data_IF_308046899459
#
_entry.id   IF_308046899459
#
_cell.length_a   1.000
_cell.length_b   1.000
_cell.length_c   1.000
_cell.angle_alpha   90.00
_cell.angle_beta   90.00
_cell.angle_gamma   90.00
#
_symmetry.space_group_name_H-M   'P 1'
#
loop_
_entity.id
_entity.type
_entity.pdbx_description
1 polymer ?
#
# COMPACT_ATOMS: atom_id res chain seq x y z
N UNK A 1 3.15 -4.83 -7.68
CA UNK A 1 3.97 -5.92 -7.84
C UNK A 1 5.38 -5.82 -7.66
N UNK A 2 5.91 -6.52 -6.86
CA UNK A 2 7.34 -7.17 -6.34
C UNK A 2 7.81 -8.12 -6.61
N UNK A 3 8.78 -7.85 -7.63
CA UNK A 3 9.40 -9.20 -8.30
C UNK A 3 10.48 -9.76 -7.24
N UNK A 4 10.74 -10.92 -6.41
CA UNK A 4 11.66 -11.14 -5.38
C UNK A 4 12.78 -12.43 -5.90
N UNK A 5 13.64 -11.65 -6.65
CA UNK A 5 14.53 -13.11 -7.18
C UNK A 5 15.29 -13.66 -5.91
N UNK A 6 14.96 -15.19 -5.90
CA UNK A 6 15.53 -16.18 -5.04
C UNK A 6 16.34 -16.97 -5.70
N UNK A 7 18.04 -16.81 -6.16
CA UNK A 7 18.48 -17.57 -6.76
C UNK A 7 19.67 -17.04 -7.03
N UNK A 8 21.01 -17.44 -6.39
CA UNK A 8 22.54 -17.07 -6.73
C UNK A 8 23.10 -16.25 -5.18
N UNK A 9 24.56 -16.09 -5.58
CA UNK A 9 25.18 -15.20 -4.43
C UNK A 9 24.76 -13.86 -4.48
N UNK A 10 23.97 -13.18 -3.48
CA UNK A 10 23.93 -11.63 -3.71
C UNK A 10 22.02 -11.51 -4.04
N UNK A 11 21.59 -11.04 -3.18
CA UNK A 11 20.00 -10.57 -3.76
C UNK A 11 19.82 -9.69 -4.25
N UNK A 12 19.63 -9.90 -5.53
CA UNK A 12 19.36 -8.61 -6.95
C UNK A 12 17.55 -8.38 -6.70
N UNK A 13 17.40 -7.57 -5.23
CA UNK A 13 16.37 -6.65 -5.53
C UNK A 13 16.05 -6.14 -7.29
N UNK A 14 14.90 -6.83 -8.19
CA UNK A 14 14.52 -6.16 -9.47
C UNK A 14 12.90 -5.46 -9.14
N UNK A 15 13.16 -3.99 -9.02
CA UNK A 15 12.17 -3.02 -8.66
C UNK A 15 11.22 -2.63 -10.21
N UNK A 16 10.54 -3.52 -10.59
CA UNK A 16 9.57 -3.18 -11.15
C UNK A 16 8.54 -1.90 -11.22
N UNK A 17 9.25 -0.57 -11.52
CA UNK A 17 8.29 0.37 -11.89
C UNK A 17 7.28 0.16 -12.67
N UNK A 18 6.20 -0.06 -12.44
CA UNK A 18 4.80 0.13 -12.92
C UNK A 18 4.44 1.74 -12.98
N UNK A 19 4.60 2.39 -13.46
CA UNK A 19 3.68 3.88 -13.51
C UNK A 19 2.03 3.51 -13.50
N UNK A 20 1.70 4.44 -12.52
CA UNK A 20 0.25 4.76 -12.31
C UNK A 20 -0.14 6.15 -11.65
N UNK A 21 -0.77 6.69 -12.43
CA UNK A 21 -0.58 8.21 -12.71
C UNK A 21 -2.06 8.36 -11.54
N UNK A 22 -1.65 9.24 -10.30
CA UNK A 22 -3.05 9.82 -9.84
C UNK A 22 -2.38 10.86 -9.46
N UNK A 23 -3.32 11.93 -9.92
CA UNK A 23 -2.65 13.54 -9.67
C UNK A 23 -3.38 14.31 -8.72
N UNK A 24 -2.42 15.59 -8.59
CA UNK A 24 -3.01 16.90 -8.16
C UNK A 24 -1.94 18.08 -8.44
N UNK A 25 -3.23 19.54 -7.95
CA UNK A 25 -2.43 20.24 -9.63
C UNK A 25 -2.22 21.29 -8.95
N UNK A 26 -1.45 22.37 -9.84
CA UNK A 26 -0.63 23.71 -10.03
C UNK A 26 0.54 23.98 -9.17
N UNK A 27 1.45 24.87 -9.67
CA UNK A 27 2.41 26.36 -9.64
C UNK A 27 3.46 26.05 -9.92
N UNK A 28 3.39 26.52 -11.44
CA UNK A 28 4.55 26.87 -11.91
C UNK A 28 6.14 28.02 -11.41
N UNK A 29 7.07 27.55 -11.77
CA UNK A 29 8.08 28.22 -11.62
C UNK A 29 9.32 27.44 -12.32
N UNK A 30 9.68 28.74 -13.43
CA UNK A 30 10.69 27.87 -14.24
C UNK A 30 12.07 28.20 -13.99
N UNK A 31 13.45 27.02 -13.44
CA UNK A 31 14.24 27.38 -13.21
C UNK A 31 15.16 26.42 -13.67
N UNK A 32 16.96 27.03 -13.65
CA UNK A 32 17.68 26.57 -15.19
C UNK A 32 18.05 25.39 -13.99
N UNK A 33 19.41 24.46 -15.58
CA UNK A 33 19.36 22.99 -16.00
C UNK A 33 20.28 22.62 -15.14
N UNK A 34 20.17 21.35 -14.06
CA UNK A 34 20.66 21.02 -12.85
C UNK A 34 21.96 20.68 -13.16
N UNK A 35 22.75 21.19 -12.26
CA UNK A 35 24.26 21.28 -11.96
C UNK A 35 24.43 19.67 -11.49
N UNK A 36 25.87 19.02 -12.23
CA UNK A 36 26.31 17.58 -11.73
C UNK A 36 26.57 17.88 -10.09
N UNK A 37 26.28 16.70 -9.62
CA UNK A 37 26.31 16.79 -8.55
C UNK A 37 28.10 16.44 -8.00
N UNK A 38 28.08 17.04 -6.75
CA UNK A 38 29.77 17.39 -6.30
C UNK A 38 29.92 15.77 -5.52
N UNK A 39 31.36 14.74 -5.98
CA UNK A 39 32.26 13.99 -5.06
C UNK A 39 31.48 14.19 -3.22
N UNK A 40 31.05 13.10 -2.88
CA UNK A 40 30.91 13.58 -1.31
C UNK A 40 31.94 12.76 -0.74
N UNK A 41 32.10 13.69 0.59
CA UNK A 41 32.65 13.42 1.50
C UNK A 41 31.83 12.19 2.88
N UNK A 42 33.16 11.58 3.55
CA UNK A 42 32.74 10.38 4.24
C UNK A 42 32.58 11.34 5.94
N UNK A 43 30.36 10.64 5.87
CA UNK A 43 30.62 11.65 6.86
C UNK A 43 29.05 12.65 7.20
N UNK A 44 28.99 12.84 6.09
CA UNK A 44 28.17 14.46 5.28
C UNK A 44 26.65 13.86 4.87
N UNK A 45 25.67 13.73 6.08
CA UNK A 45 24.73 13.32 5.79
C UNK A 45 24.23 14.40 4.96
N UNK A 46 23.83 14.85 3.99
CA UNK A 46 23.22 15.90 3.32
C UNK A 46 21.71 16.03 3.38
N UNK A 47 21.12 16.52 4.14
CA UNK A 47 19.23 16.45 4.31
C UNK A 47 18.69 16.00 2.47
N UNK A 48 18.51 14.78 2.39
CA UNK A 48 17.57 14.49 1.69
C UNK A 48 16.63 15.65 1.21
N UNK A 49 16.43 16.28 0.11
CA UNK A 49 15.43 17.08 -0.13
C UNK A 49 14.28 16.92 -1.16
N UNK A 50 13.19 17.36 -0.98
CA UNK A 50 12.34 16.78 -2.18
C UNK A 50 12.93 17.08 -3.40
N UNK A 51 13.01 17.73 -3.32
CA UNK A 51 13.90 18.72 -4.87
C UNK A 51 14.76 17.79 -5.11
N UNK A 52 15.23 17.09 -4.79
CA UNK A 52 16.68 15.80 -5.48
C UNK A 52 15.71 14.56 -6.09
N UNK A 53 14.96 15.13 -5.84
CA UNK A 53 13.71 13.71 -6.99
C UNK A 53 12.33 14.57 -7.95
N UNK A 54 12.71 15.83 -8.18
CA UNK A 54 12.15 16.72 -9.03
C UNK A 54 12.91 16.70 -10.46
N UNK A 55 11.66 16.20 -11.65
CA UNK A 55 12.42 16.20 -12.93
C UNK A 55 11.27 16.53 -13.86
N UNK A 56 11.41 16.69 -15.10
CA UNK A 56 10.81 17.20 -16.22
C UNK A 56 9.49 16.18 -16.66
N UNK A 57 8.38 15.85 -16.08
CA UNK A 57 7.23 15.38 -17.06
C UNK A 57 6.41 16.01 -17.59
N UNK A 58 6.34 16.09 -18.42
CA UNK A 58 5.36 16.83 -19.62
C UNK A 58 4.02 16.16 -19.64
N UNK A 59 2.77 17.16 -19.40
CA UNK A 59 1.71 16.56 -18.94
C UNK A 59 1.06 15.68 -19.97
N UNK A 60 1.69 15.84 -21.18
CA UNK A 60 1.01 15.15 -22.30
C UNK A 60 1.56 13.37 -22.02
N UNK A 61 2.72 13.51 -21.26
CA UNK A 61 3.23 11.97 -20.98
C UNK A 61 2.80 11.12 -20.16
N UNK A 62 1.75 11.65 -18.94
CA UNK A 62 1.17 11.40 -17.73
C UNK A 62 0.06 10.46 -18.70
N UNK A 63 -0.16 8.71 -18.61
CA UNK A 63 -1.64 8.38 -19.31
C UNK A 63 -2.66 8.62 -18.61
N UNK A 64 -3.56 9.13 -19.58
CA UNK A 64 -5.21 9.32 -19.02
C UNK A 64 -6.34 8.52 -18.90
N UNK A 65 -5.63 6.99 -19.99
CA UNK A 65 -6.59 5.49 -19.67
C UNK A 65 -4.80 4.80 -19.61
N UNK A 66 -5.37 3.41 -19.20
CA UNK A 66 -4.71 2.41 -19.33
C UNK A 66 -4.59 2.26 -20.74
N UNK A 67 -3.00 0.83 -21.18
CA UNK A 67 -3.46 0.18 -22.50
C UNK A 67 -4.24 -0.52 -22.54
N UNK A 68 -4.56 -0.57 -24.02
CA UNK A 68 -5.67 -1.67 -24.13
C UNK A 68 -4.86 -2.70 -25.32
N UNK A 69 -4.63 -4.11 -25.41
CA UNK A 69 -4.53 -4.70 -24.35
C UNK A 69 -3.91 -4.10 -23.22
N UNK A 70 -3.89 -4.96 -21.62
CA UNK A 70 -2.92 -4.02 -20.67
C UNK A 70 -1.50 -4.40 -20.52
N UNK A 71 -1.23 -5.93 -21.40
CA UNK A 71 0.08 -6.44 -21.44
C UNK A 71 0.79 -5.55 -22.82
N UNK A 72 0.37 -4.72 -23.40
CA UNK A 72 0.69 -3.95 -24.24
C UNK A 72 1.70 -2.77 -24.13
N UNK A 73 1.16 -2.14 -22.46
CA UNK A 73 2.11 -1.43 -21.85
C UNK A 73 3.52 -1.66 -21.77
N UNK A 74 4.47 -0.57 -21.97
CA UNK A 74 5.62 -0.46 -21.80
C UNK A 74 6.57 -0.52 -21.00
N UNK A 75 7.68 -1.65 -20.75
CA UNK A 75 8.22 -1.51 -19.29
C UNK A 75 9.71 -0.91 -19.63
N UNK A 76 10.43 -0.66 -18.55
CA UNK A 76 11.82 -0.39 -18.45
C UNK A 76 12.10 -1.19 -17.69
N UNK A 77 13.20 -1.77 -17.96
CA UNK A 77 14.14 -2.53 -17.51
C UNK A 77 15.47 -2.56 -17.40
N UNK A 78 16.22 -2.28 -16.25
CA UNK A 78 17.51 -1.79 -15.82
C UNK A 78 18.01 -2.45 -14.79
N UNK A 79 19.50 -2.89 -14.75
CA UNK A 79 20.29 -3.46 -13.89
C UNK A 79 20.74 -2.25 -12.65
N UNK A 80 20.40 -2.50 -11.41
CA UNK A 80 21.46 -1.56 -10.35
C UNK A 80 22.64 -1.82 -10.18
N UNK A 81 23.57 -0.73 -10.17
CA UNK A 81 24.97 -0.96 -10.20
C UNK A 81 25.42 0.33 -11.15
N UNK A 82 27.11 0.62 -11.47
CA UNK A 82 27.31 1.89 -11.99
C UNK A 82 27.29 1.75 -13.28
N UNK A 83 25.87 1.05 -14.06
CA UNK A 83 25.89 1.29 -15.23
C UNK A 83 24.55 1.64 -15.85
N UNK A 84 23.71 2.25 -16.20
CA UNK A 84 22.53 2.81 -16.30
C UNK A 84 22.20 2.00 -17.84
N UNK A 85 21.64 1.16 -17.79
CA UNK A 85 21.57 0.38 -19.30
C UNK A 85 20.05 0.08 -19.36
N UNK A 86 19.72 1.29 -19.46
CA UNK A 86 17.85 0.51 -19.85
C UNK A 86 17.65 -0.19 -21.24
N UNK A 87 16.79 -0.88 -21.20
CA UNK A 87 16.10 -1.81 -22.19
C UNK A 87 14.55 -1.42 -21.86
N UNK A 88 14.10 -1.38 -23.34
CA UNK A 88 12.87 -0.81 -23.70
C UNK A 88 11.98 -2.33 -23.91
N UNK A 89 11.05 -2.88 -22.83
CA UNK A 89 10.53 -4.02 -23.41
C UNK A 89 8.48 -3.40 -22.74
N UNK A 90 7.92 -4.53 -23.31
CA UNK A 90 6.63 -4.45 -23.48
C UNK A 90 6.40 -5.32 -21.64
N UNK A 91 5.33 -4.94 -21.55
CA UNK A 91 4.71 -5.98 -20.24
C UNK A 91 4.58 -7.11 -20.32
N UNK A 92 4.24 -7.59 -21.69
CA UNK A 92 4.32 -9.32 -22.28
C UNK A 92 5.40 -9.44 -22.46
N UNK A 93 6.67 -9.12 -22.31
CA UNK A 93 7.63 -9.16 -22.47
C UNK A 93 8.29 -9.83 -21.06
N UNK A 94 7.50 -9.49 -20.08
CA UNK A 94 7.73 -9.64 -18.55
C UNK A 94 8.46 -11.50 -18.08
N UNK A 95 8.00 -12.00 -18.54
CA UNK A 95 8.48 -13.72 -18.34
C UNK A 95 9.84 -13.75 -18.71
N UNK A 96 9.95 -12.92 -20.20
CA UNK A 96 11.95 -13.51 -20.55
C UNK A 96 12.55 -12.44 -19.30
N UNK A 97 11.79 -12.06 -18.39
CA UNK A 97 12.88 -11.13 -17.62
C UNK A 97 13.00 -12.07 -16.30
N UNK A 98 12.52 -13.28 -16.18
CA UNK A 98 12.55 -13.92 -14.88
C UNK A 98 13.03 -15.48 -15.08
N UNK A 99 13.51 -15.85 -14.05
CA UNK A 99 14.61 -17.34 -14.10
C UNK A 99 13.83 -18.02 -13.20
N UNK A 100 14.03 -19.65 -13.78
CA UNK A 100 13.39 -20.36 -12.49
C UNK A 100 13.95 -19.91 -11.32
N UNK A 101 12.78 -20.24 -10.37
CA UNK A 101 13.10 -19.90 -9.17
C UNK A 101 12.80 -18.48 -8.25
N UNK A 102 12.36 -17.73 -9.33
CA UNK A 102 11.79 -16.33 -8.94
C UNK A 102 10.53 -16.15 -8.43
N UNK A 103 10.18 -15.81 -7.28
CA UNK A 103 9.05 -15.50 -6.63
C UNK A 103 8.31 -14.08 -6.97
N UNK A 104 7.26 -13.96 -8.46
CA UNK A 104 6.07 -12.88 -8.45
C UNK A 104 5.29 -12.85 -7.14
N UNK A 105 5.67 -11.71 -6.37
CA UNK A 105 4.42 -11.40 -5.33
C UNK A 105 3.65 -10.13 -5.61
N UNK A 106 2.59 -10.32 -6.39
CA UNK A 106 1.51 -9.83 -6.96
C UNK A 106 0.95 -9.27 -5.37
N UNK A 107 0.28 -7.93 -5.61
CA UNK A 107 -0.82 -7.79 -4.32
C UNK A 107 -2.23 -7.98 -4.95
N UNK A 108 -2.70 -8.24 -4.55
CA UNK A 108 -4.39 -8.58 -4.96
C UNK A 108 -4.66 -7.85 -3.48
N UNK A 109 -5.47 -6.25 -3.36
CA UNK A 109 -6.47 -5.56 -3.01
C UNK A 109 -7.33 -6.35 -3.13
N UNK A 110 -8.15 -6.20 -1.95
CA UNK A 110 -9.54 -6.42 -1.66
C UNK A 110 -10.06 -5.75 -0.88
N UNK A 111 -10.82 -4.65 -1.15
CA UNK A 111 -11.52 -3.71 -0.36
C UNK A 111 -12.83 -4.27 0.30
N UNK A 112 -12.64 -4.27 1.78
CA UNK A 112 -13.19 -4.84 2.44
C UNK A 112 -14.15 -3.54 3.02
N UNK A 113 -15.60 -3.19 3.08
CA UNK A 113 -16.22 -2.43 3.92
C UNK A 113 -16.29 -2.30 5.37
N UNK A 114 -15.39 -2.09 5.97
CA UNK A 114 -15.06 -2.30 7.36
C UNK A 114 -14.64 -1.46 8.20
N UNK A 115 -15.79 -0.12 8.65
CA UNK A 115 -14.98 0.73 9.26
C UNK A 115 -16.53 1.06 10.15
N UNK A 116 -16.65 0.08 11.41
CA UNK A 116 -17.90 0.43 12.38
C UNK A 116 -17.92 1.46 12.94
N UNK A 117 -18.70 2.37 13.01
CA UNK A 117 -18.86 3.42 13.91
C UNK A 117 -19.40 2.82 15.47
N UNK A 118 -19.06 3.25 16.25
CA UNK A 118 -19.14 2.95 17.28
C UNK A 118 -19.42 4.08 18.57
N UNK A 119 -20.41 3.79 19.72
CA UNK A 119 -20.03 4.17 20.99
C UNK A 119 -19.90 3.28 22.14
N UNK A 120 -19.19 3.72 23.27
CA UNK A 120 -19.32 2.90 24.27
C UNK A 120 -20.50 3.46 25.04
N UNK A 121 -20.67 3.02 26.04
CA UNK A 121 -21.87 2.88 27.28
C UNK A 121 -21.41 4.09 27.67
N UNK A 122 -20.33 4.95 27.61
CA UNK A 122 -19.92 6.29 28.37
C UNK A 122 -20.24 7.26 26.96
N UNK A 123 -20.64 7.56 26.06
CA UNK A 123 -20.83 7.75 24.91
C UNK A 123 -19.79 8.21 23.79
N UNK A 124 -18.40 8.38 24.46
CA UNK A 124 -17.30 7.89 24.00
C UNK A 124 -17.15 7.61 22.30
N UNK A 125 -16.78 8.21 21.40
CA UNK A 125 -16.89 7.19 19.98
C UNK A 125 -15.89 6.23 19.97
N UNK A 126 -15.61 5.38 19.29
CA UNK A 126 -15.16 4.43 18.97
C UNK A 126 -15.01 3.73 17.42
N UNK A 127 -14.01 3.78 16.48
CA UNK A 127 -13.66 3.15 15.23
C UNK A 127 -13.38 1.73 15.39
N UNK A 128 -13.92 0.94 14.68
CA UNK A 128 -13.92 -0.48 14.75
C UNK A 128 -13.27 -0.80 12.86
N UNK A 129 -12.26 -0.95 12.82
CA UNK A 129 -11.28 -1.60 11.89
C UNK A 129 -11.69 -3.12 11.11
N UNK A 130 -12.43 -4.04 10.63
CA UNK A 130 -12.32 -5.24 10.94
C UNK A 130 -11.44 -5.80 9.40
N UNK A 131 -10.37 -6.15 9.68
CA UNK A 131 -9.31 -6.61 8.98
C UNK A 131 -9.67 -7.96 8.24
N UNK A 132 -9.78 -9.20 9.04
CA UNK A 132 -9.51 -10.42 9.02
C UNK A 132 -10.94 -11.14 8.94
N UNK A 133 -11.43 -11.99 8.92
CA UNK A 133 -12.83 -12.67 9.42
C UNK A 133 -11.84 -14.05 10.16
N UNK A 134 -11.59 -14.25 11.35
CA UNK A 134 -11.37 -15.49 11.80
C UNK A 134 -12.14 -16.75 12.20
N UNK A 135 -13.93 -16.78 11.52
CA UNK A 135 -14.50 -17.59 12.04
C UNK A 135 -15.23 -17.64 10.69
N UNK A 136 -15.68 -18.66 9.81
CA UNK A 136 -16.53 -19.06 9.06
C UNK A 136 -17.52 -18.52 8.42
N UNK A 137 -18.50 -18.09 9.86
CA UNK A 137 -19.77 -17.44 10.44
C UNK A 137 -19.33 -15.78 10.41
N UNK A 138 -17.98 -15.43 9.88
CA UNK A 138 -17.88 -13.98 9.93
C UNK A 138 -17.95 -13.34 11.29
N UNK A 139 -18.37 -13.72 12.24
CA UNK A 139 -18.56 -13.37 13.42
C UNK A 139 -17.58 -12.65 14.47
N UNK A 140 -16.42 -13.27 14.36
CA UNK A 140 -15.11 -12.97 14.96
C UNK A 140 -13.98 -12.34 13.65
N UNK A 141 -13.46 -10.85 14.18
CA UNK A 141 -12.56 -10.47 13.37
C UNK A 141 -11.49 -10.11 13.51
N UNK A 142 -10.40 -10.41 12.86
CA UNK A 142 -8.92 -8.88 13.57
C UNK A 142 -9.62 -7.74 13.05
N UNK A 143 -8.97 -6.65 14.13
CA UNK A 143 -9.65 -5.73 13.98
C UNK A 143 -8.41 -4.39 14.54
N UNK A 144 -8.87 -3.01 14.17
CA UNK A 144 -7.57 -2.50 14.65
C UNK A 144 -8.99 -0.88 15.62
N UNK A 145 -8.78 -0.62 16.42
CA UNK A 145 -9.27 0.74 17.16
C UNK A 145 -9.21 2.05 17.10
N UNK A 146 -9.91 2.67 16.68
CA UNK A 146 -9.62 4.19 16.40
C UNK A 146 -10.47 5.28 17.58
N UNK A 147 -9.62 5.19 19.09
CA UNK A 147 -10.32 6.08 19.92
C UNK A 147 -9.47 6.50 20.49
N UNK A 148 -9.57 7.71 21.19
CA UNK A 148 -8.36 8.56 22.30
C UNK A 148 -8.98 7.94 23.73
N UNK A 149 -9.09 7.00 24.47
CA UNK A 149 -9.06 5.63 24.87
C UNK A 149 -9.59 4.41 24.41
N UNK A 150 -8.51 3.39 24.51
CA UNK A 150 -9.34 2.17 23.91
C UNK A 150 -9.96 1.76 25.04
N UNK A 151 -11.50 0.94 24.46
CA UNK A 151 -12.03 0.05 25.16
C UNK A 151 -11.48 -1.20 25.72
N UNK A 152 -11.33 -1.67 27.05
CA UNK A 152 -10.89 -2.85 27.49
C UNK A 152 -11.48 -4.28 26.67
N UNK A 153 -10.40 -5.05 27.15
CA UNK A 153 -10.97 -6.58 27.08
C UNK A 153 -12.53 -6.75 27.76
N UNK A 154 -13.46 -7.63 26.98
CA UNK A 154 -14.75 -8.03 27.57
C UNK A 154 -15.72 -6.61 27.82
N UNK A 155 -15.42 -5.50 27.30
CA UNK A 155 -15.70 -4.76 26.93
C UNK A 155 -17.13 -4.58 25.81
N UNK A 156 -17.97 -3.99 25.32
CA UNK A 156 -18.88 -3.87 24.51
C UNK A 156 -18.23 -2.19 23.63
N UNK A 157 -19.15 -1.84 22.44
CA UNK A 157 -19.29 -1.13 22.16
C UNK A 157 -20.50 -0.77 21.01
N UNK A 158 -21.43 0.10 20.95
CA UNK A 158 -22.68 -0.06 20.47
C UNK A 158 -22.47 0.54 18.84
N UNK A 159 -22.66 -0.18 17.51
CA UNK A 159 -22.50 0.07 16.32
C UNK A 159 -23.71 1.18 15.70
N UNK A 160 -24.80 0.53 15.92
CA UNK A 160 -26.38 0.44 15.69
C UNK A 160 -27.56 -0.07 16.85
N UNK A 161 -28.76 0.23 17.03
CA UNK A 161 -29.77 -0.52 17.93
C UNK A 161 -30.01 -1.34 17.61
N UNK A 162 -29.44 -2.66 18.36
CA UNK A 162 -29.16 -4.11 18.56
C UNK A 162 -28.00 -4.98 17.68
N UNK A 163 -27.38 -3.84 17.39
CA UNK A 163 -25.62 -4.63 16.91
C UNK A 163 -24.64 -4.00 18.04
N UNK A 164 -23.78 -4.75 18.12
CA UNK A 164 -22.65 -4.01 19.02
C UNK A 164 -21.37 -4.47 18.57
N UNK A 165 -20.38 -4.31 19.09
CA UNK A 165 -19.04 -5.11 18.91
C UNK A 165 -18.27 -5.48 20.69
N UNK A 166 -18.29 -6.50 20.87
CA UNK A 166 -17.01 -6.95 21.73
C UNK A 166 -16.18 -7.18 21.71
N UNK A 167 -15.38 -6.93 22.61
CA UNK A 167 -13.87 -6.66 22.41
C UNK A 167 -13.13 -8.04 23.09
N UNK A 168 -12.59 -8.97 23.01
CA UNK A 168 -12.19 -9.84 23.41
C UNK A 168 -10.37 -9.77 23.50
N UNK A 169 -10.18 -10.22 22.85
CA UNK A 169 -8.45 -10.39 23.13
C UNK A 169 -7.49 -9.21 22.07
N UNK A 170 -6.21 -8.45 23.00
CA UNK A 170 -5.71 -8.04 22.66
C UNK A 170 -4.34 -8.79 21.48
N UNK A 171 -4.10 -8.46 20.75
CA UNK A 171 -2.96 -9.39 19.25
C UNK A 171 -1.75 -8.21 19.11
N UNK A 172 -0.95 -8.70 18.61
CA UNK A 172 -0.20 -7.92 18.36
C UNK A 172 -0.43 -6.81 16.96
N UNK A 173 -0.60 -5.51 17.55
CA UNK A 173 -0.95 -4.87 16.36
C UNK A 173 -1.89 -4.73 16.21
N UNK A 174 -3.00 -5.77 16.74
CA UNK A 174 -4.52 -5.44 16.54
C UNK A 174 -5.63 -6.18 17.51
N UNK A 175 -6.40 -6.36 17.56
CA UNK A 175 -7.35 -6.79 18.89
C UNK A 175 -8.58 -7.80 17.65
N UNK A 176 -8.74 -8.79 18.83
CA UNK A 176 -10.08 -9.47 18.49
C UNK A 176 -11.17 -8.50 18.60
N UNK A 177 -12.15 -9.02 18.24
CA UNK A 177 -13.60 -8.76 18.47
C UNK A 177 -14.80 -10.08 17.83
N UNK A 178 -15.77 -9.57 18.49
CA UNK A 178 -17.03 -10.39 17.89
C UNK A 178 -18.38 -9.01 17.46
N UNK A 179 -18.43 -9.35 16.35
CA UNK A 179 -20.08 -9.20 16.36
C UNK A 179 -21.12 -9.88 16.52
N UNK A 180 -21.91 -8.57 17.12
CA UNK A 180 -23.12 -9.24 18.47
C UNK A 180 -24.61 -8.47 17.87
N UNK A 181 -25.51 -9.62 17.23
CA UNK A 181 -26.78 -8.64 17.03
C UNK A 181 -26.73 -9.62 15.21
N UNK A 182 -28.08 -9.63 14.47
CA UNK A 182 -28.15 -9.96 13.45
C UNK A 182 -27.63 -9.51 11.97
N UNK A 183 -27.96 -8.37 12.39
CA UNK A 183 -27.53 -7.37 11.15
C UNK A 183 -25.12 -7.94 10.51
N UNK A 184 -25.89 -8.44 9.14
CA UNK A 184 -24.07 -8.58 8.71
C UNK A 184 -23.03 -7.46 8.85
N UNK A 185 -22.66 -7.19 8.83
CA UNK A 185 -21.31 -5.72 8.17
C UNK A 185 -21.15 -5.61 7.11
N UNK A 186 -21.54 -6.40 6.13
CA UNK A 186 -21.81 -5.64 4.42
C UNK A 186 -23.37 -5.24 4.55
N UNK A 187 -24.27 -4.95 5.55
CA UNK A 187 -25.62 -4.16 5.61
C UNK A 187 -25.65 -2.86 6.33
N UNK A 188 -24.53 -2.14 6.58
CA UNK A 188 -24.48 -0.75 7.72
C UNK A 188 -23.47 -0.39 7.16
#
# INVERSE_FOLDING_TARGET
MVLLRLGGPGLRRVRVLLAAAQGLRRGGCARPPCLPPRARRPGEVNPVRVADFDYHLPAEQIAQQAATPRHAARMLVFERGDGFRPRHRRVADLPQELSPGDLLVVNNTRVVPARLLAHKPTGGRVEVFLLEALDADRRRWRALLGASRQPAEGSRVRVAEGFEVEILTRLEGAVEVRLLGDAAPDDL
#
